data_IF_483011278564
#
_entry.id   IF_483011278564
#
_cell.length_a   1.000
_cell.length_b   1.000
_cell.length_c   1.000
_cell.angle_alpha   90.00
_cell.angle_beta   90.00
_cell.angle_gamma   90.00
#
_symmetry.space_group_name_H-M   'P 1'
#
loop_
_entity.id
_entity.type
_entity.pdbx_description
1 polymer ?
#
# COMPACT_ATOMS: atom_id res chain seq x y z
N UNK A 1 -10.95 -9.57 -5.70
CA UNK A 1 -11.25 -8.47 -6.13
C UNK A 1 -9.98 -7.86 -6.24
N UNK A 2 -9.26 -7.19 -6.90
CA UNK A 2 -8.00 -6.37 -6.90
C UNK A 2 -8.34 -4.51 -6.93
N UNK A 3 -8.06 -3.92 -5.73
CA UNK A 3 -7.90 -2.57 -4.97
C UNK A 3 -6.33 -2.11 -5.63
N UNK A 4 -6.41 -0.63 -6.13
CA UNK A 4 -5.40 0.25 -6.50
C UNK A 4 -5.02 1.06 -5.74
N UNK A 5 -3.66 1.30 -4.84
CA UNK A 5 -3.93 2.72 -4.07
C UNK A 5 -2.99 3.50 -4.60
N UNK A 6 -3.07 4.87 -4.63
CA UNK A 6 -2.14 5.37 -5.35
C UNK A 6 -1.58 6.53 -3.91
N UNK A 7 -0.21 6.52 -3.23
CA UNK A 7 0.03 6.86 -2.31
C UNK A 7 0.54 8.42 -2.03
N UNK A 8 0.84 8.72 -3.25
CA UNK A 8 0.90 10.16 -3.44
C UNK A 8 -0.09 11.39 -3.21
N UNK A 9 -1.62 10.19 -3.28
CA UNK A 9 -2.65 11.58 -3.19
C UNK A 9 -3.08 11.29 -1.93
N UNK A 10 -2.46 10.88 -0.85
CA UNK A 10 -2.69 11.07 0.34
C UNK A 10 -1.83 12.58 0.74
N UNK A 11 -0.98 12.97 0.93
CA UNK A 11 -0.33 14.11 1.14
C UNK A 11 -0.06 15.27 -0.38
N UNK A 12 0.29 16.41 0.67
CA UNK A 12 0.33 17.06 -0.68
C UNK A 12 2.30 17.44 -0.70
N UNK A 13 2.73 17.11 -1.43
CA UNK A 13 4.26 17.53 -2.14
C UNK A 13 5.12 16.40 -1.11
N UNK A 14 5.17 16.50 -0.10
CA UNK A 14 6.11 15.67 1.09
C UNK A 14 5.04 15.02 2.02
N UNK A 15 5.21 13.70 2.35
CA UNK A 15 4.64 12.98 3.35
C UNK A 15 5.65 13.39 4.37
N UNK A 16 4.68 13.48 5.66
CA UNK A 16 5.00 14.03 6.80
C UNK A 16 4.68 12.78 7.71
N UNK A 17 5.97 12.43 8.67
CA UNK A 17 5.64 11.44 9.63
C UNK A 17 4.78 11.75 10.70
N UNK A 18 4.34 12.85 11.37
CA UNK A 18 3.20 13.20 12.01
C UNK A 18 1.84 12.92 11.64
N UNK A 19 1.84 12.61 10.22
CA UNK A 19 0.80 12.05 9.61
C UNK A 19 0.55 10.79 9.62
N UNK A 20 1.73 9.92 9.71
CA UNK A 20 1.76 8.42 9.60
C UNK A 20 0.37 7.39 9.65
N UNK A 21 -0.01 7.63 11.00
CA UNK A 21 -1.39 7.01 11.14
C UNK A 21 -2.64 7.44 10.58
N UNK A 22 -2.42 8.57 9.55
CA UNK A 22 -3.77 8.83 8.84
C UNK A 22 -3.49 8.38 7.54
N UNK A 23 -2.04 8.06 7.16
CA UNK A 23 -1.81 7.46 5.84
C UNK A 23 -2.52 5.86 6.00
N UNK A 24 -1.93 5.40 7.44
CA UNK A 24 -2.01 3.72 7.84
C UNK A 24 -3.58 3.83 7.44
N UNK A 25 -4.50 4.62 8.58
CA UNK A 25 -6.06 4.23 8.60
C UNK A 25 -6.11 4.24 7.04
N UNK A 26 -6.00 5.57 6.25
CA UNK A 26 -6.56 5.69 4.79
C UNK A 26 -6.37 4.49 4.19
N UNK A 27 -5.09 4.06 4.05
CA UNK A 27 -4.93 2.59 3.21
C UNK A 27 -5.73 1.69 3.80
N UNK A 28 -5.68 1.24 5.43
CA UNK A 28 -6.73 0.34 5.60
C UNK A 28 -8.32 0.25 5.26
N UNK A 29 -8.62 1.37 5.50
CA UNK A 29 -9.97 1.56 4.58
C UNK A 29 -10.52 1.62 3.66
N UNK A 30 -9.45 1.80 2.70
CA UNK A 30 -9.80 1.55 1.07
C UNK A 30 -9.11 0.35 0.60
N UNK A 31 -7.92 -0.68 1.53
CA UNK A 31 -7.86 -1.73 1.36
C UNK A 31 -9.06 -3.15 1.36
N UNK A 32 -9.93 -2.85 2.52
CA UNK A 32 -10.81 -3.49 2.96
C UNK A 32 -10.16 -5.54 3.56
N UNK A 33 -10.56 -5.87 3.74
CA UNK A 33 -10.40 -7.41 4.05
C UNK A 33 -10.21 -8.05 3.35
N UNK A 34 -8.84 -8.98 2.97
CA UNK A 34 -8.88 -10.42 2.21
C UNK A 34 -8.97 -9.86 0.79
N UNK A 35 -8.65 -9.02 0.47
CA UNK A 35 -8.58 -8.27 -0.93
C UNK A 35 -6.70 -8.28 -1.74
N UNK A 36 -6.96 -8.28 -2.98
CA UNK A 36 -5.70 -8.48 -3.46
C UNK A 36 -5.17 -6.91 -3.77
N UNK A 37 -4.06 -6.60 -3.24
CA UNK A 37 -3.98 -4.69 -3.10
C UNK A 37 -2.87 -4.53 -3.87
N UNK A 38 -2.44 -3.75 -4.94
CA UNK A 38 -1.15 -2.65 -5.45
C UNK A 38 -1.29 -0.87 -4.89
N UNK A 39 -0.17 -1.63 -4.68
CA UNK A 39 0.67 -0.12 -3.84
C UNK A 39 1.35 0.55 -5.18
N UNK A 40 1.72 2.22 -5.30
CA UNK A 40 2.01 2.70 -6.27
C UNK A 40 1.81 4.36 -6.10
N UNK A 41 2.80 5.08 -6.64
CA UNK A 41 2.59 6.47 -6.76
C UNK A 41 3.88 6.77 -6.25
N UNK A 42 4.14 8.12 -6.45
CA UNK A 42 5.79 8.75 -5.94
C UNK A 42 5.25 8.87 -4.42
N UNK A 43 5.98 8.41 -3.31
CA UNK A 43 6.08 8.30 -2.14
C UNK A 43 7.62 8.18 -1.68
N UNK A 44 7.93 7.86 -0.07
CA UNK A 44 8.71 7.85 0.33
C UNK A 44 8.92 6.17 0.91
N UNK A 45 10.13 5.79 0.50
CA UNK A 45 10.22 4.32 0.84
C UNK A 45 9.98 3.94 2.02
N UNK A 46 9.93 5.17 3.35
CA UNK A 46 9.42 4.51 4.56
C UNK A 46 8.19 4.84 4.31
N UNK A 47 7.39 5.29 3.59
CA UNK A 47 5.74 5.14 3.68
C UNK A 47 5.28 3.54 3.59
N UNK A 48 5.78 3.53 1.75
CA UNK A 48 5.67 2.16 1.31
C UNK A 48 5.66 1.05 2.57
N UNK A 49 6.61 1.50 3.13
CA UNK A 49 7.08 0.19 4.13
C UNK A 49 6.63 -0.17 5.45
N UNK A 50 6.03 1.14 5.91
CA UNK A 50 4.91 1.37 7.32
C UNK A 50 3.70 0.91 6.50
N UNK A 51 3.50 1.02 5.44
CA UNK A 51 1.53 0.73 4.89
C UNK A 51 1.48 -0.97 4.73
N UNK A 52 2.80 -1.20 4.09
CA UNK A 52 3.04 -2.34 3.51
C UNK A 52 2.81 -3.83 4.91
N UNK A 53 3.60 -2.92 5.80
CA UNK A 53 3.67 -3.80 7.47
C UNK A 53 2.24 -3.64 8.21
N UNK A 54 1.46 -2.43 7.55
CA UNK A 54 -0.12 -3.08 8.15
C UNK A 54 -0.79 -3.51 7.41
N UNK A 55 -0.68 -3.65 6.11
CA UNK A 55 -1.56 -4.53 5.01
C UNK A 55 -1.28 -5.91 5.16
N UNK A 56 -0.20 -6.36 5.81
CA UNK A 56 0.09 -7.63 5.98
C UNK A 56 -0.67 -8.77 6.68
N UNK A 57 -1.58 -8.15 7.35
CA UNK A 57 -2.73 -9.31 8.09
C UNK A 57 -3.80 -8.72 7.64
N UNK A 58 -4.06 -7.98 6.65
CA UNK A 58 -5.58 -7.53 5.86
C UNK A 58 -5.93 -7.78 4.85
N UNK A 59 -4.59 -7.45 4.09
CA UNK A 59 -4.96 -7.83 2.61
C UNK A 59 -4.51 -9.60 2.13
N UNK A 60 -4.95 -9.81 1.50
CA UNK A 60 -4.80 -11.70 0.95
C UNK A 60 -3.63 -11.40 0.44
N UNK A 61 -3.34 -10.29 -0.85
CA UNK A 61 -1.96 -10.30 -1.29
C UNK A 61 -1.79 -9.10 -1.54
N UNK A 62 -0.13 -8.06 -1.69
CA UNK A 62 0.58 -7.10 -2.09
C UNK A 62 1.01 -7.41 -2.93
N UNK A 63 0.93 -6.17 -3.81
CA UNK A 63 1.91 -5.88 -4.84
C UNK A 63 2.35 -4.40 -5.04
N UNK A 64 3.65 -4.15 -4.94
CA UNK A 64 4.31 -3.05 -5.13
C UNK A 64 4.33 -2.54 -7.07
N UNK A 65 4.02 -1.60 -7.33
CA UNK A 65 3.72 -1.42 -8.97
C UNK A 65 4.75 0.01 -8.99
N UNK A 66 5.44 -0.14 -9.63
CA UNK A 66 6.48 1.05 -10.48
C UNK A 66 6.75 1.34 -12.13
N UNK A 67 6.57 2.14 -12.48
CA UNK A 67 7.04 1.89 -14.14
C UNK A 67 8.13 1.77 -14.47
N UNK A 68 9.45 1.37 -13.32
CA UNK A 68 10.70 0.96 -13.83
C UNK A 68 10.82 -0.75 -13.51
N UNK A 69 10.09 -1.45 -12.81
CA UNK A 69 10.08 -2.62 -12.26
C UNK A 69 8.66 -3.52 -12.66
N UNK A 70 7.99 -2.60 -13.10
CA UNK A 70 6.69 -3.28 -12.88
C UNK A 70 5.87 -3.74 -11.70
N UNK A 71 5.20 -4.97 -12.07
CA UNK A 71 4.11 -5.83 -10.37
C UNK A 71 5.33 -6.32 -9.99
N UNK A 72 6.20 -6.36 -8.26
CA UNK A 72 6.60 -6.22 -7.58
C UNK A 72 5.71 -7.56 -6.69
N UNK A 73 5.44 -8.57 -6.38
CA UNK A 73 4.58 -9.31 -5.02
C UNK A 73 5.70 -8.92 -4.16
N UNK A 74 4.83 -8.11 -3.27
CA UNK A 74 5.25 -8.17 -1.47
C UNK A 74 5.13 -9.09 -0.86
N UNK A 75 4.16 -9.81 -0.93
CA UNK A 75 3.36 -11.00 0.15
C UNK A 75 2.32 -11.75 -0.95
N UNK A 76 2.37 -12.84 -0.16
CA UNK A 76 0.85 -13.36 -1.20
C UNK A 76 0.83 -14.81 -0.29
N UNK A 77 -1.07 -14.67 0.48
CA UNK A 77 -1.73 -15.32 1.01
C UNK A 77 -1.97 -16.48 0.82
N UNK A 78 -2.28 -16.16 -0.82
CA UNK A 78 -3.00 -17.22 -1.66
C UNK A 78 -2.69 -18.51 -1.47
N UNK A 79 -3.93 -19.27 -1.04
CA UNK A 79 -4.13 -20.94 -0.68
C UNK A 79 -3.75 -21.36 -2.16
N UNK A 80 -4.23 -20.56 -3.17
CA UNK A 80 -4.53 -21.76 -4.70
C UNK A 80 -3.14 -21.29 -5.19
#
# INVERSE_FOLDING_TARGET
MMITIELNTFFTDTAKLSNLDSYIQKTKEIAGEGKDVILTGAAPVWLYLKIAHALHGKARKLIYRSPVTGDIIIFDHSPD
#
